data_IF_940162320863
#
_entry.id   IF_940162320863
#
_cell.length_a   1.000
_cell.length_b   1.000
_cell.length_c   1.000
_cell.angle_alpha   90.00
_cell.angle_beta   90.00
_cell.angle_gamma   90.00
#
_symmetry.space_group_name_H-M   'P 1'
#
loop_
_entity.id
_entity.type
_entity.pdbx_description
1 polymer ?
#
# COMPACT_ATOMS: atom_id res chain seq x y z
N UNK A 1 9.02 34.76 -5.00
CA UNK A 1 7.95 33.33 -4.86
C UNK A 1 8.64 31.52 -4.81
N UNK A 2 9.42 31.86 -6.26
CA UNK A 2 10.73 30.71 -6.65
C UNK A 2 11.12 30.20 -5.01
N UNK A 3 11.94 31.23 -5.01
CA UNK A 3 12.33 30.64 -3.10
C UNK A 3 11.71 30.05 -2.07
N UNK A 4 10.63 30.12 -2.03
CA UNK A 4 9.73 29.24 -0.72
C UNK A 4 9.09 28.03 -1.28
N UNK A 5 8.83 27.90 -2.50
CA UNK A 5 8.50 26.53 -2.76
C UNK A 5 9.69 25.77 -3.00
N UNK A 6 10.65 26.48 -3.17
CA UNK A 6 12.23 25.42 -3.21
C UNK A 6 12.55 24.91 -1.78
N UNK A 7 12.45 26.22 -1.01
CA UNK A 7 12.52 25.52 1.05
C UNK A 7 11.47 24.58 1.22
N UNK A 8 10.54 24.82 0.99
CA UNK A 8 9.67 23.71 1.50
C UNK A 8 9.46 22.42 0.68
N UNK A 9 10.44 22.61 -0.81
CA UNK A 9 10.29 21.06 -1.13
C UNK A 9 11.92 20.44 -0.81
N UNK A 10 12.64 21.10 -0.07
CA UNK A 10 13.72 20.64 0.50
C UNK A 10 13.62 19.85 1.74
N UNK A 11 12.49 21.07 2.58
CA UNK A 11 12.58 20.33 3.93
C UNK A 11 11.53 19.05 3.69
N UNK A 12 10.79 19.09 3.01
CA UNK A 12 9.75 17.78 2.47
C UNK A 12 10.56 16.98 2.21
N UNK A 13 11.59 16.66 1.10
CA UNK A 13 12.46 15.50 0.92
C UNK A 13 13.35 15.34 2.59
N UNK A 14 14.07 16.39 2.86
CA UNK A 14 14.71 15.54 4.39
C UNK A 14 14.02 14.99 5.08
N UNK A 15 12.67 15.53 5.69
CA UNK A 15 11.17 14.73 6.21
C UNK A 15 11.47 13.22 5.81
N UNK A 16 10.90 13.33 4.50
CA UNK A 16 10.70 11.86 3.63
C UNK A 16 11.84 10.65 4.29
N UNK A 17 13.08 11.60 3.71
CA UNK A 17 14.32 10.61 3.88
C UNK A 17 14.50 10.55 5.46
N UNK A 18 14.17 11.48 6.45
CA UNK A 18 14.32 11.01 8.09
C UNK A 18 12.82 10.64 8.62
N UNK A 19 12.10 10.52 8.29
CA UNK A 19 10.90 9.33 8.54
C UNK A 19 10.41 8.33 7.77
N UNK A 20 11.03 7.55 6.26
CA UNK A 20 10.54 6.74 5.64
C UNK A 20 12.14 6.60 4.90
N UNK A 21 12.77 6.98 5.02
CA UNK A 21 13.88 6.33 4.40
C UNK A 21 14.53 5.74 5.14
N UNK A 22 14.46 5.74 6.65
CA UNK A 22 14.96 4.49 7.64
C UNK A 22 14.38 3.64 7.68
N UNK A 23 13.31 3.48 6.97
CA UNK A 23 12.54 2.07 6.74
C UNK A 23 13.31 1.27 5.52
N UNK A 24 13.46 1.39 4.50
CA UNK A 24 13.92 1.19 3.22
C UNK A 24 15.54 0.71 3.78
N UNK A 25 16.40 1.94 4.57
CA UNK A 25 17.68 1.86 4.54
C UNK A 25 17.59 0.31 5.42
N UNK A 26 16.85 0.18 6.57
CA UNK A 26 17.11 -0.51 7.75
C UNK A 26 16.44 -2.19 6.89
N UNK A 27 15.61 -2.37 5.87
CA UNK A 27 15.09 -3.78 4.97
C UNK A 27 16.32 -3.72 4.97
N UNK A 28 17.41 -2.90 3.79
CA UNK A 28 18.24 -3.03 3.20
C UNK A 28 19.38 -4.16 4.01
N UNK A 29 19.46 -3.53 4.94
CA UNK A 29 20.69 -3.35 6.25
C UNK A 29 20.22 -4.79 6.95
N UNK A 30 19.14 -5.48 7.00
CA UNK A 30 18.82 -6.68 7.54
C UNK A 30 19.14 -7.63 6.05
N UNK A 31 18.84 -7.51 5.35
CA UNK A 31 18.70 -8.26 4.07
C UNK A 31 20.05 -8.73 4.04
N UNK A 32 21.01 -7.67 3.59
CA UNK A 32 22.66 -7.72 3.91
C UNK A 32 23.13 -8.38 5.01
N UNK A 33 22.59 -8.50 6.05
CA UNK A 33 22.75 -9.21 7.53
C UNK A 33 22.73 -10.80 7.08
N UNK A 34 20.88 -10.69 6.78
CA UNK A 34 21.05 -12.49 6.76
C UNK A 34 21.54 -12.98 5.18
N UNK A 35 21.82 -12.32 4.62
CA UNK A 35 23.04 -13.22 3.36
C UNK A 35 24.41 -12.99 3.68
N UNK A 36 24.59 -12.58 5.00
CA UNK A 36 26.28 -12.42 5.67
C UNK A 36 26.24 -14.15 6.20
N UNK A 37 24.83 -14.03 7.46
CA UNK A 37 24.82 -15.58 7.79
C UNK A 37 24.73 -16.47 7.15
N UNK A 38 24.26 -16.52 6.00
CA UNK A 38 24.01 -17.78 5.00
C UNK A 38 25.62 -18.15 4.92
N UNK A 39 26.34 -17.71 4.75
CA UNK A 39 27.75 -17.87 4.57
C UNK A 39 28.63 -18.95 5.75
N UNK A 40 28.17 -18.76 6.52
CA UNK A 40 28.26 -18.90 8.39
C UNK A 40 28.26 -20.40 8.71
N UNK A 41 28.76 -21.32 9.24
CA UNK A 41 28.62 -22.50 9.56
C UNK A 41 27.59 -22.43 10.44
N UNK A 42 26.32 -23.52 10.29
CA UNK A 42 24.94 -23.55 11.39
C UNK A 42 25.51 -24.20 12.13
N UNK A 43 24.91 -22.92 13.37
CA UNK A 43 25.27 -23.14 14.40
C UNK A 43 23.91 -22.60 15.13
N UNK A 44 23.85 -23.35 16.72
CA UNK A 44 22.64 -22.68 17.51
C UNK A 44 22.77 -21.52 17.49
N UNK A 45 23.33 -21.08 17.89
CA UNK A 45 23.47 -19.27 18.30
C UNK A 45 23.46 -18.68 17.02
N UNK A 46 23.95 -18.76 15.55
CA UNK A 46 23.42 -18.41 14.24
C UNK A 46 21.90 -18.59 13.88
N UNK A 47 21.78 -19.37 14.14
CA UNK A 47 20.06 -20.26 14.18
C UNK A 47 19.20 -18.73 15.23
N UNK A 48 19.54 -19.05 16.13
CA UNK A 48 18.90 -17.68 16.75
C UNK A 48 19.14 -16.49 16.19
N UNK A 49 20.32 -16.44 16.23
CA UNK A 49 20.38 -14.66 15.36
C UNK A 49 20.05 -14.59 13.83
N UNK A 50 19.56 -15.62 13.14
CA UNK A 50 19.34 -15.58 12.14
C UNK A 50 17.64 -15.30 12.11
N UNK A 51 16.89 -16.09 13.38
CA UNK A 51 15.66 -15.80 13.93
C UNK A 51 15.15 -14.72 14.12
N UNK A 52 16.32 -14.19 15.03
CA UNK A 52 15.47 -12.38 15.35
C UNK A 52 15.63 -11.46 14.17
N UNK A 53 16.71 -11.60 13.75
CA UNK A 53 16.78 -11.11 11.70
C UNK A 53 15.71 -10.76 11.04
N UNK A 54 15.15 -12.06 11.20
CA UNK A 54 14.05 -12.46 10.21
C UNK A 54 12.83 -11.47 10.43
N UNK A 55 12.47 -11.80 11.90
CA UNK A 55 11.79 -11.38 13.09
C UNK A 55 11.92 -9.62 12.86
N UNK A 56 12.88 -9.09 12.46
CA UNK A 56 13.05 -7.51 12.58
C UNK A 56 13.16 -7.50 11.05
N UNK A 57 13.30 -7.83 9.94
CA UNK A 57 13.06 -7.84 8.42
C UNK A 57 11.33 -7.71 8.57
N UNK A 58 10.42 -8.89 9.06
CA UNK A 58 9.31 -9.18 8.89
C UNK A 58 8.59 -7.92 9.33
N UNK A 59 8.81 -7.16 10.58
CA UNK A 59 8.29 -5.86 10.66
C UNK A 59 8.13 -4.87 10.38
N UNK A 60 9.84 -4.70 10.05
CA UNK A 60 9.96 -3.68 8.67
C UNK A 60 9.42 -4.24 7.48
N UNK A 61 9.27 -4.85 7.08
CA UNK A 61 8.48 -5.15 5.87
C UNK A 61 6.87 -4.61 5.89
N UNK A 62 6.22 -4.83 7.07
CA UNK A 62 5.27 -5.04 7.19
C UNK A 62 4.51 -3.28 7.76
N UNK A 63 5.55 -2.64 7.43
CA UNK A 63 5.88 -0.82 7.69
C UNK A 63 5.60 -0.29 6.44
N UNK A 64 6.36 -0.97 5.70
CA UNK A 64 6.88 -0.67 4.47
C UNK A 64 5.40 -0.71 3.45
N UNK A 65 5.02 -1.99 3.61
CA UNK A 65 3.51 -2.25 3.35
C UNK A 65 2.39 -1.68 3.52
N UNK A 66 2.50 -0.92 4.69
CA UNK A 66 1.55 -0.18 5.70
C UNK A 66 1.77 1.47 4.93
N UNK A 67 2.99 1.79 4.59
CA UNK A 67 3.54 3.18 3.78
C UNK A 67 2.83 2.87 2.27
N UNK A 68 2.88 2.18 1.81
CA UNK A 68 2.32 2.07 0.24
C UNK A 68 0.76 1.89 0.24
N UNK A 69 0.27 1.12 0.93
CA UNK A 69 -1.00 1.35 1.12
C UNK A 69 -1.71 2.26 1.16
N UNK A 70 -0.95 3.39 2.41
CA UNK A 70 -1.41 4.88 2.60
C UNK A 70 -1.22 5.77 1.61
N UNK A 71 -0.28 5.43 0.90
CA UNK A 71 0.42 6.10 0.36
C UNK A 71 -0.68 6.68 -1.42
N UNK A 72 -1.18 4.78 -1.56
CA UNK A 72 -2.12 4.56 -2.51
C UNK A 72 -3.38 5.89 -2.40
N UNK A 73 -3.73 5.31 -1.02
CA UNK A 73 -4.95 5.81 -0.59
C UNK A 73 -4.92 7.29 -0.65
N UNK A 74 -3.63 8.11 -0.38
CA UNK A 74 -3.55 9.35 -0.13
C UNK A 74 -3.76 9.97 -1.90
N UNK A 75 -2.83 9.00 -2.98
CA UNK A 75 -2.65 9.44 -4.01
C UNK A 75 -4.50 8.86 -4.97
N UNK A 76 -5.06 7.85 -4.71
CA UNK A 76 -6.48 8.03 -4.97
C UNK A 76 -7.69 8.86 -4.36
N UNK A 77 -7.42 9.62 -3.03
CA UNK A 77 -8.01 10.67 -2.86
C UNK A 77 -7.88 11.80 -3.49
N UNK A 78 -6.26 12.19 -3.87
CA UNK A 78 -5.85 13.60 -4.32
C UNK A 78 -6.17 13.10 -5.80
N UNK A 79 -6.10 12.14 -6.86
CA UNK A 79 -6.55 11.91 -8.23
C UNK A 79 -7.93 12.01 -8.50
N UNK A 80 -8.43 11.25 -7.42
CA UNK A 80 -10.21 10.79 -7.56
C UNK A 80 -11.37 12.39 -7.46
N UNK A 81 -10.06 13.26 -6.92
CA UNK A 81 -10.95 14.77 -7.13
C UNK A 81 -10.67 15.59 -8.46
N UNK A 82 -9.65 14.95 -9.06
CA UNK A 82 -9.26 15.21 -10.61
C UNK A 82 -10.49 14.43 -11.55
N UNK A 83 -11.32 15.18 -12.01
CA UNK A 83 -12.52 14.41 -13.27
C UNK A 83 -11.05 13.61 -14.43
N UNK A 84 -10.52 12.94 -13.77
CA UNK A 84 -9.60 12.16 -14.72
C UNK A 84 -10.44 11.11 -15.83
N UNK A 85 -10.20 11.05 -16.91
CA UNK A 85 -10.94 9.67 -17.76
C UNK A 85 -10.68 8.58 -17.25
N UNK A 86 -9.58 8.54 -16.62
CA UNK A 86 -8.98 7.21 -15.91
C UNK A 86 -10.28 6.83 -14.56
N UNK A 87 -10.64 8.21 -13.80
CA UNK A 87 -11.09 8.23 -12.47
C UNK A 87 -12.58 7.64 -13.41
N UNK A 88 -13.33 8.09 -14.18
CA UNK A 88 -15.49 7.85 -14.88
C UNK A 88 -14.47 6.43 -15.53
N UNK A 89 -13.58 6.13 -15.91
CA UNK A 89 -13.53 4.66 -16.38
C UNK A 89 -13.38 3.71 -15.06
N UNK A 90 -12.75 3.72 -14.42
CA UNK A 90 -12.81 2.84 -13.06
C UNK A 90 -13.93 3.30 -12.20
N UNK A 91 -15.02 4.45 -12.21
CA UNK A 91 -15.88 4.51 -11.58
C UNK A 91 -17.30 3.83 -12.36
N UNK A 92 -17.25 3.54 -13.77
CA UNK A 92 -18.01 2.83 -14.76
C UNK A 92 -17.76 1.69 -14.42
N UNK A 93 -16.79 1.16 -14.52
CA UNK A 93 -16.30 -0.66 -14.21
C UNK A 93 -17.02 -0.67 -12.67
N UNK A 94 -17.04 0.03 -11.74
CA UNK A 94 -17.75 0.10 -10.38
C UNK A 94 -18.94 0.15 -10.62
N UNK A 95 -20.04 0.93 -11.28
CA UNK A 95 -21.12 0.75 -11.33
C UNK A 95 -21.30 -0.11 -12.15
N UNK A 96 -20.95 -0.55 -12.92
CA UNK A 96 -21.28 -1.74 -13.55
C UNK A 96 -21.34 -3.42 -12.89
N UNK A 97 -20.11 -3.56 -12.01
CA UNK A 97 -20.33 -4.59 -11.24
C UNK A 97 -21.32 -4.53 -10.00
N UNK A 98 -21.63 -3.29 -9.48
CA UNK A 98 -22.60 -2.99 -8.50
C UNK A 98 -23.89 -2.33 -8.79
N UNK A 99 -24.27 -2.95 -10.54
CA UNK A 99 -25.18 -2.73 -10.68
C UNK A 99 -26.50 -4.19 -10.59
N UNK A 100 -27.33 -3.80 -9.31
CA UNK A 100 -28.05 -5.19 -9.19
C UNK A 100 -29.14 -4.90 -10.59
N UNK A 101 -29.09 -5.69 -11.65
CA UNK A 101 -29.21 -5.97 -12.88
C UNK A 101 -30.74 -6.89 -12.49
N UNK A 102 -31.43 -7.52 -11.79
CA UNK A 102 -32.73 -7.98 -11.22
C UNK A 102 -32.42 -8.28 -9.51
N UNK A 103 -33.70 -8.06 -9.63
CA UNK A 103 -34.36 -8.66 -7.92
C UNK A 103 -35.21 -10.11 -8.08
N UNK A 104 -34.82 -10.90 -7.07
CA UNK A 104 -35.89 -12.27 -7.06
C UNK A 104 -36.66 -11.96 -5.54
N UNK A 105 -38.48 -12.09 -6.16
CA UNK A 105 -39.23 -12.02 -4.75
C UNK A 105 -39.23 -13.00 -3.76
N UNK A 106 -39.82 -13.16 -2.96
CA UNK A 106 -40.32 -14.47 -2.44
C UNK A 106 -40.77 -15.47 -2.60
N UNK A 107 -41.18 -15.48 -3.67
CA UNK A 107 -42.28 -16.94 -4.67
C UNK A 107 -40.74 -17.05 -5.25
N UNK A 108 -39.95 -16.74 -5.76
CA UNK A 108 -38.86 -17.39 -6.52
C UNK A 108 -38.92 -16.74 -8.02
N UNK A 109 -39.55 -15.31 -8.36
CA UNK A 109 -39.81 -15.31 -9.67
C UNK A 109 -38.81 -13.44 -9.74
N UNK A 110 -38.57 -13.10 -11.32
CA UNK A 110 -37.33 -12.29 -11.12
C UNK A 110 -38.29 -11.27 -11.04
N UNK A 111 -38.16 -9.86 -10.70
CA UNK A 111 -38.98 -8.72 -10.39
C UNK A 111 -38.26 -8.18 -11.92
N UNK A 112 -39.17 -7.91 -13.32
CA UNK A 112 -38.57 -7.37 -14.18
C UNK A 112 -39.83 -5.82 -13.99
N UNK A 113 -40.25 -5.59 -13.26
CA UNK A 113 -40.69 -4.42 -13.50
C UNK A 113 -39.80 -3.17 -12.59
N UNK A 114 -39.87 -1.99 -13.05
CA UNK A 114 -38.91 -0.63 -12.34
C UNK A 114 -40.18 -0.44 -11.07
N UNK A 115 -41.37 -0.82 -10.76
CA UNK A 115 -42.54 -1.04 -9.79
C UNK A 115 -42.18 -0.98 -8.52
N UNK A 116 -41.18 -1.63 -8.29
CA UNK A 116 -40.66 -2.68 -7.17
C UNK A 116 -39.38 -2.40 -6.79
N UNK A 117 -38.40 -1.51 -7.32
CA UNK A 117 -37.55 -0.99 -6.38
C UNK A 117 -37.56 0.21 -5.59
#
# INVERSE_FOLDING_TARGET
MLQRHYSVRQGLLGWDKTTFGHVRTKVKKLEDQLAKLDVDPISAEISLKRSRLCNELEEFLSREELMWKQRGKAQWLSEGDRNTPFFHARARSRRSKNSIMRLRNGDGEWCNSKEGI
#
